data_IF_568162473788
#
_entry.id   IF_568162473788
#
_cell.length_a   1.000
_cell.length_b   1.000
_cell.length_c   1.000
_cell.angle_alpha   90.00
_cell.angle_beta   90.00
_cell.angle_gamma   90.00
#
_symmetry.space_group_name_H-M   'P 1'
#
loop_
_entity.id
_entity.type
_entity.pdbx_description
1 polymer ?
#
# COMPACT_ATOMS: atom_id res chain seq x y z
N UNK A 1 11.55 -5.08 -17.24
CA UNK A 1 11.18 -3.37 -17.32
C UNK A 1 11.09 -3.00 -18.38
N UNK A 2 11.81 -3.04 -18.93
CA UNK A 2 12.09 -2.39 -20.75
C UNK A 2 12.83 -1.14 -20.23
N UNK A 3 13.19 -1.02 -19.43
CA UNK A 3 14.27 0.51 -19.18
C UNK A 3 15.52 0.16 -19.57
N UNK A 4 16.43 0.96 -19.90
CA UNK A 4 17.64 0.38 -20.26
C UNK A 4 18.56 1.00 -19.23
N UNK A 5 20.23 0.10 -18.80
CA UNK A 5 21.08 0.43 -17.90
C UNK A 5 22.23 1.33 -19.07
N UNK A 6 21.80 2.81 -18.13
CA UNK A 6 22.61 3.75 -19.31
C UNK A 6 24.12 4.25 -18.03
N UNK A 7 23.78 3.52 -17.02
CA UNK A 7 25.22 3.94 -16.20
C UNK A 7 24.85 3.21 -14.44
N UNK A 8 26.51 3.04 -13.81
CA UNK A 8 26.28 2.83 -12.78
C UNK A 8 27.60 2.80 -12.27
N UNK A 9 27.85 2.59 -10.83
CA UNK A 9 29.03 2.80 -10.74
C UNK A 9 28.88 1.25 -9.20
N UNK A 10 30.44 0.31 -8.67
CA UNK A 10 30.52 -0.64 -7.99
C UNK A 10 31.62 -0.13 -7.28
N UNK A 11 31.23 -0.08 -6.21
CA UNK A 11 32.38 0.08 -5.00
C UNK A 11 32.77 -1.32 -3.58
N UNK A 12 33.41 -1.64 -3.58
CA UNK A 12 33.50 -2.54 -2.31
C UNK A 12 32.93 -1.72 -0.83
N UNK A 13 32.60 -3.10 -0.27
CA UNK A 13 31.54 -2.92 1.01
C UNK A 13 30.93 -3.85 2.02
N UNK A 14 31.10 -3.88 2.99
CA UNK A 14 31.41 -5.13 3.83
C UNK A 14 29.72 -5.96 3.68
N UNK A 15 28.97 -5.32 3.40
CA UNK A 15 27.60 -5.56 2.88
C UNK A 15 27.36 -5.54 1.01
N UNK A 16 26.62 -6.55 0.36
CA UNK A 16 26.13 -6.24 -0.69
C UNK A 16 24.91 -5.31 -0.78
N UNK A 17 24.89 -3.55 -1.15
CA UNK A 17 23.95 -3.14 -1.17
C UNK A 17 23.96 -2.67 -2.64
N UNK A 18 22.46 -2.66 -2.95
CA UNK A 18 21.76 -2.18 -4.57
C UNK A 18 21.19 -1.02 -4.39
N UNK A 19 21.24 0.16 -5.46
CA UNK A 19 20.53 1.25 -5.81
C UNK A 19 20.30 1.64 -6.88
N UNK A 20 19.42 2.28 -7.45
CA UNK A 20 18.55 2.56 -8.83
C UNK A 20 18.37 4.04 -9.04
N UNK A 21 18.93 4.89 -9.18
CA UNK A 21 18.61 6.36 -10.15
C UNK A 21 18.00 6.13 -11.43
N UNK A 22 16.15 6.53 -11.06
CA UNK A 22 15.29 5.94 -12.33
C UNK A 22 14.98 7.34 -13.17
N UNK A 23 15.51 7.41 -13.99
CA UNK A 23 15.39 8.99 -15.32
C UNK A 23 13.81 8.25 -16.35
N UNK A 24 12.95 8.88 -16.48
CA UNK A 24 11.89 8.85 -17.63
C UNK A 24 11.09 9.97 -17.73
N UNK A 25 10.87 9.85 -19.03
CA UNK A 25 9.50 10.74 -19.22
C UNK A 25 8.24 10.27 -19.19
N UNK A 26 7.24 10.75 -19.05
CA UNK A 26 5.96 10.74 -18.66
C UNK A 26 4.74 11.85 -19.64
N UNK A 27 3.58 11.62 -20.39
CA UNK A 27 2.39 12.62 -20.03
C UNK A 27 2.20 13.13 -20.03
N UNK A 28 1.30 12.09 -18.52
CA UNK A 28 0.76 12.31 -17.49
C UNK A 28 1.48 11.95 -16.60
N UNK A 29 1.25 12.04 -15.33
CA UNK A 29 2.07 12.04 -13.76
C UNK A 29 0.84 11.15 -13.12
N UNK A 30 0.45 10.06 -12.55
CA UNK A 30 -0.10 10.31 -11.64
C UNK A 30 0.34 10.23 -10.05
N UNK A 31 -0.18 11.36 -9.66
CA UNK A 31 0.32 12.01 -8.67
C UNK A 31 0.00 11.36 -7.05
N UNK A 32 1.19 11.70 -5.93
CA UNK A 32 0.05 11.51 -4.45
C UNK A 32 -0.67 12.93 -4.43
N UNK A 33 -1.58 12.90 -4.88
CA UNK A 33 -2.80 13.74 -5.04
C UNK A 33 -3.76 13.49 -5.88
N UNK A 34 -4.79 14.95 -6.06
CA UNK A 34 -6.10 14.92 -6.72
C UNK A 34 -6.72 13.68 -5.90
N UNK A 35 -6.98 13.44 -5.16
CA UNK A 35 -8.16 12.79 -4.24
C UNK A 35 -9.77 13.47 -4.74
N UNK A 36 -10.72 12.84 -5.26
CA UNK A 36 -12.15 13.11 -5.85
C UNK A 36 -13.10 12.54 -5.18
N UNK A 37 -13.81 13.27 -4.14
CA UNK A 37 -15.16 12.68 -3.75
C UNK A 37 -15.60 11.39 -4.76
N UNK A 38 -16.08 10.50 -3.88
CA UNK A 38 -16.78 9.39 -4.54
C UNK A 38 -15.93 8.38 -4.76
N UNK A 39 -14.65 8.69 -4.70
CA UNK A 39 -13.54 7.64 -5.54
C UNK A 39 -13.05 6.84 -4.74
N UNK A 40 -13.08 5.29 -5.22
CA UNK A 40 -13.06 3.97 -4.74
C UNK A 40 -11.29 3.88 -4.57
N UNK A 41 -11.16 3.55 -3.33
CA UNK A 41 -9.49 3.14 -3.08
C UNK A 41 -9.76 1.81 -3.31
N UNK A 42 -8.40 1.42 -4.26
CA UNK A 42 -8.14 0.05 -4.49
C UNK A 42 -6.14 0.17 -4.14
N UNK A 43 -6.29 -1.27 -3.35
CA UNK A 43 -5.11 -2.05 -3.22
C UNK A 43 -4.83 -2.98 -4.06
N UNK A 44 -3.72 -2.93 -4.73
CA UNK A 44 -3.37 -3.76 -5.73
C UNK A 44 -2.33 -4.68 -5.29
N UNK A 45 -1.50 -5.26 -4.20
CA UNK A 45 -1.01 -6.37 -3.31
C UNK A 45 -1.70 -6.13 -1.96
N UNK A 46 -1.60 -7.78 -1.44
CA UNK A 46 -1.83 -7.51 -0.11
C UNK A 46 -0.65 -6.90 1.08
N UNK A 47 -1.25 -6.90 2.02
CA UNK A 47 0.04 -6.40 3.21
C UNK A 47 0.50 -7.20 4.09
N UNK A 48 1.89 -7.20 4.45
CA UNK A 48 2.32 -8.03 5.61
C UNK A 48 3.69 -8.54 5.24
N UNK A 49 4.16 -8.32 4.26
CA UNK A 49 5.91 -8.70 3.91
C UNK A 49 7.05 -8.09 4.85
N UNK A 50 6.43 -7.23 5.72
CA UNK A 50 7.11 -6.60 6.41
C UNK A 50 7.56 -7.81 7.54
N UNK A 51 5.83 -8.07 8.25
CA UNK A 51 5.96 -9.29 9.35
C UNK A 51 6.01 -10.60 8.77
N UNK A 52 5.72 -11.11 8.07
CA UNK A 52 6.71 -12.15 7.19
C UNK A 52 7.87 -12.00 7.56
N UNK A 53 8.37 -11.67 6.77
CA UNK A 53 10.14 -11.48 7.00
C UNK A 53 10.68 -11.19 8.43
N UNK A 54 9.91 -10.62 9.26
CA UNK A 54 10.26 -10.41 10.80
C UNK A 54 9.82 -11.60 11.24
N UNK A 55 9.05 -12.49 11.16
CA UNK A 55 8.55 -14.08 11.30
C UNK A 55 9.79 -14.99 10.89
N UNK A 56 10.11 -14.86 9.61
CA UNK A 56 11.33 -15.58 9.28
C UNK A 56 12.58 -15.76 9.79
N UNK A 57 12.87 -14.43 10.18
CA UNK A 57 14.18 -14.04 10.69
C UNK A 57 13.97 -14.55 12.19
N UNK A 58 12.77 -15.00 12.86
CA UNK A 58 12.35 -15.18 14.04
C UNK A 58 12.28 -17.10 14.19
N UNK A 59 12.53 -17.86 12.40
CA UNK A 59 11.94 -18.85 12.52
C UNK A 59 10.98 -19.04 13.37
N UNK A 60 9.58 -18.17 13.11
CA UNK A 60 8.17 -18.49 13.18
C UNK A 60 7.71 -18.58 12.13
N UNK A 61 7.55 -18.10 10.45
CA UNK A 61 7.12 -17.73 9.31
C UNK A 61 7.20 -19.42 8.39
N UNK A 62 6.45 -19.66 8.16
CA UNK A 62 6.10 -21.09 7.09
C UNK A 62 6.91 -20.83 5.99
N UNK A 63 7.39 -21.96 5.54
CA UNK A 63 8.04 -21.49 4.28
C UNK A 63 7.39 -21.26 2.96
N UNK A 64 6.12 -21.40 3.11
CA UNK A 64 4.74 -21.02 1.90
C UNK A 64 4.61 -19.44 2.11
N UNK A 65 4.63 -19.12 3.32
CA UNK A 65 4.44 -17.47 3.62
C UNK A 65 5.44 -17.01 3.73
N UNK A 66 6.59 -16.96 3.42
CA UNK A 66 8.31 -16.27 2.55
C UNK A 66 7.41 -16.36 1.24
N UNK A 67 7.51 -17.66 0.90
CA UNK A 67 7.32 -17.87 -1.02
C UNK A 67 6.38 -17.25 -1.44
N UNK A 68 5.00 -17.23 -0.73
CA UNK A 68 4.17 -16.25 -0.63
C UNK A 68 4.43 -14.79 -1.20
N UNK A 69 5.13 -14.22 0.12
CA UNK A 69 5.75 -13.01 0.06
C UNK A 69 6.22 -12.62 -1.16
N UNK A 70 7.62 -13.14 -1.57
CA UNK A 70 8.66 -13.29 -2.35
C UNK A 70 7.72 -13.08 -3.77
N UNK A 71 6.68 -14.21 -4.63
CA UNK A 71 6.34 -13.98 -5.05
C UNK A 71 5.49 -12.60 -5.51
N UNK A 72 5.16 -12.15 -4.36
CA UNK A 72 3.95 -10.91 -4.67
C UNK A 72 5.12 -9.32 -5.28
N UNK A 73 5.95 -9.76 -4.05
CA UNK A 73 7.41 -8.96 -4.69
C UNK A 73 8.04 -8.96 -5.59
N UNK A 74 8.04 -10.23 -6.31
CA UNK A 74 8.81 -10.03 -7.82
C UNK A 74 7.93 -9.82 -8.94
N UNK A 75 6.49 -9.54 -8.43
CA UNK A 75 5.30 -9.25 -9.60
C UNK A 75 6.05 -7.56 -9.51
N UNK A 76 6.03 -7.24 -10.92
CA UNK A 76 6.20 -5.63 -11.17
C UNK A 76 4.75 -4.84 -11.48
N UNK A 77 4.71 -3.56 -10.68
CA UNK A 77 3.33 -2.87 -10.66
C UNK A 77 3.29 -1.97 -12.00
N UNK A 78 3.89 -2.32 -13.17
CA UNK A 78 4.12 -1.73 -14.66
C UNK A 78 2.64 -2.11 -15.01
N UNK A 79 1.78 -3.81 -15.10
CA UNK A 79 0.80 -3.71 -15.72
C UNK A 79 -0.52 -3.57 -14.75
N UNK A 80 -0.59 -2.96 -13.63
CA UNK A 80 -1.73 -2.32 -12.53
C UNK A 80 -1.50 -1.20 -12.92
N UNK A 81 0.01 -0.17 -12.84
CA UNK A 81 -0.03 1.45 -13.31
C UNK A 81 -1.00 1.36 -14.91
N UNK A 82 -0.35 0.50 -15.94
CA UNK A 82 -1.13 1.01 -17.01
C UNK A 82 -2.74 0.97 -16.93
N UNK A 83 -3.18 -0.23 -16.28
CA UNK A 83 -4.86 -1.01 -15.95
C UNK A 83 -5.35 0.23 -14.80
N UNK A 84 -4.78 0.85 -13.53
CA UNK A 84 -5.68 2.18 -13.12
C UNK A 84 -5.48 3.23 -13.89
N UNK A 85 -4.68 3.66 -14.90
CA UNK A 85 -4.70 4.97 -15.82
C UNK A 85 -5.89 4.73 -16.99
N UNK A 86 -5.57 3.64 -17.10
CA UNK A 86 -6.93 3.36 -18.42
C UNK A 86 -8.12 3.31 -18.03
N UNK A 87 -8.39 3.23 -16.24
CA UNK A 87 -10.06 3.28 -15.71
C UNK A 87 -9.87 4.86 -14.95
N UNK A 88 -8.75 5.56 -15.38
CA UNK A 88 -9.45 7.36 -15.38
C UNK A 88 -8.74 7.57 -13.39
N UNK A 89 -7.50 6.94 -13.60
CA UNK A 89 -6.76 7.01 -11.79
C UNK A 89 -6.15 8.24 -12.18
N UNK A 90 -6.55 9.11 -11.10
CA UNK A 90 -5.52 10.68 -10.96
C UNK A 90 -4.54 10.63 -9.70
N UNK A 91 -5.07 9.99 -8.82
CA UNK A 91 -4.33 9.92 -7.64
C UNK A 91 -3.65 8.31 -7.12
N UNK A 92 -2.44 8.44 -7.13
CA UNK A 92 -1.64 6.89 -6.74
C UNK A 92 -0.17 6.98 -6.13
N UNK A 93 0.26 6.49 -5.23
CA UNK A 93 1.26 5.79 -5.09
C UNK A 93 1.86 4.54 -4.63
N UNK A 94 2.89 4.08 -4.61
CA UNK A 94 3.42 2.88 -4.16
C UNK A 94 2.99 2.76 -2.50
N UNK A 95 2.89 1.34 -1.99
CA UNK A 95 2.83 0.90 -0.34
C UNK A 95 4.25 0.61 -0.19
N UNK A 96 5.03 1.12 0.63
CA UNK A 96 6.19 0.51 0.81
C UNK A 96 6.62 0.78 2.45
N UNK A 97 7.95 1.18 2.84
CA UNK A 97 8.30 1.95 4.08
C UNK A 97 7.47 2.09 5.07
N UNK A 98 6.47 3.15 5.14
CA UNK A 98 5.17 3.49 5.72
C UNK A 98 3.84 3.06 5.79
N UNK A 99 3.87 1.49 5.52
CA UNK A 99 2.62 0.89 5.64
C UNK A 99 1.28 1.92 4.93
N UNK A 100 0.19 0.97 4.78
CA UNK A 100 -0.71 2.05 4.14
C UNK A 100 -1.40 3.15 4.79
N UNK A 101 -1.42 3.29 6.12
CA UNK A 101 -1.75 4.34 6.51
C UNK A 101 -0.87 5.78 6.49
N UNK A 102 0.52 5.71 6.35
CA UNK A 102 1.22 6.12 6.29
C UNK A 102 0.88 6.73 4.43
N UNK A 103 1.02 5.90 3.67
CA UNK A 103 0.97 6.61 2.42
C UNK A 103 -0.26 7.04 2.45
N UNK A 104 -1.57 6.25 2.65
CA UNK A 104 -2.69 7.27 2.27
C UNK A 104 -2.68 8.30 3.20
N UNK A 105 -1.94 8.44 4.12
CA UNK A 105 -2.15 10.61 4.90
C UNK A 105 -1.12 11.27 4.14
N UNK A 106 -0.01 10.78 2.90
CA UNK A 106 0.38 11.16 2.03
C UNK A 106 -0.39 11.42 0.88
N UNK A 107 -1.53 10.86 0.34
CA UNK A 107 -2.31 10.77 -0.69
C UNK A 107 -3.31 12.33 0.32
N UNK A 108 -3.87 12.18 1.17
CA UNK A 108 -4.74 13.21 1.77
C UNK A 108 -4.63 14.06 1.91
N UNK A 109 -2.83 14.68 2.21
CA UNK A 109 -2.26 15.39 2.07
C UNK A 109 -2.12 16.21 0.99
N UNK A 110 -1.40 15.35 0.28
CA UNK A 110 -1.73 15.82 -1.07
C UNK A 110 -2.76 16.63 -2.00
N UNK A 111 -4.05 15.80 -1.51
CA UNK A 111 -5.52 16.62 -2.16
C UNK A 111 -5.65 17.68 -1.53
N UNK A 112 -5.28 18.60 -0.69
CA UNK A 112 -5.23 19.58 0.38
C UNK A 112 -6.45 19.11 1.50
N UNK A 113 -6.36 17.89 2.04
CA UNK A 113 -7.23 17.48 3.13
C UNK A 113 -8.15 16.58 2.88
N UNK A 114 -8.10 15.45 1.62
CA UNK A 114 -9.21 14.86 1.61
C UNK A 114 -9.94 14.17 2.67
N UNK A 115 -10.71 13.84 2.93
CA UNK A 115 -10.91 12.54 3.77
C UNK A 115 -11.56 11.03 3.27
N UNK A 116 -11.24 10.28 3.98
CA UNK A 116 -10.92 8.81 3.09
C UNK A 116 -11.72 7.68 4.15
N UNK A 117 -12.50 6.50 3.87
CA UNK A 117 -12.95 5.29 4.49
C UNK A 117 -11.93 4.34 3.92
N UNK A 118 -11.08 3.50 4.79
CA UNK A 118 -10.41 2.06 4.63
C UNK A 118 -11.45 1.21 5.48
N UNK A 119 -11.90 0.35 4.47
CA UNK A 119 -12.94 -0.61 4.96
C UNK A 119 -12.18 -2.15 5.45
N UNK A 120 -11.40 -2.21 6.65
CA UNK A 120 -10.68 -2.80 7.13
C UNK A 120 -11.00 -4.68 6.69
N UNK A 121 -12.24 -5.18 6.71
CA UNK A 121 -12.27 -6.43 6.14
C UNK A 121 -12.12 -6.32 4.60
N UNK A 122 -11.85 -5.68 3.96
CA UNK A 122 -11.35 -5.69 2.27
C UNK A 122 -10.27 -5.82 2.53
N UNK A 123 -9.50 -5.17 3.37
CA UNK A 123 -8.01 -5.14 2.82
C UNK A 123 -7.17 -6.10 2.40
N UNK A 124 -6.78 -6.32 1.48
CA UNK A 124 -6.01 -7.74 1.51
C UNK A 124 -4.83 -8.16 2.19
N UNK A 125 -4.67 -8.99 3.06
CA UNK A 125 -3.24 -9.61 3.74
C UNK A 125 -2.91 -10.95 3.97
N UNK A 126 -1.82 -11.22 3.24
CA UNK A 126 -1.56 -12.45 3.56
C UNK A 126 -1.75 -13.18 4.69
N UNK A 127 -1.87 -14.39 4.38
CA UNK A 127 -3.05 -15.19 5.10
C UNK A 127 -1.74 -15.51 6.87
N UNK A 128 -0.61 -15.77 6.63
CA UNK A 128 1.01 -15.80 6.93
C UNK A 128 1.16 -14.48 8.08
N UNK A 129 0.75 -13.17 7.41
CA UNK A 129 1.14 -11.97 7.75
C UNK A 129 -0.09 -11.93 9.46
N UNK A 130 -1.04 -12.23 9.37
CA UNK A 130 -2.16 -12.01 10.16
C UNK A 130 -2.09 -12.93 11.04
N UNK A 131 -1.37 -14.30 10.78
CA UNK A 131 -1.16 -15.45 11.91
C UNK A 131 0.40 -14.75 12.62
N UNK A 132 1.17 -14.57 11.77
CA UNK A 132 2.77 -13.98 12.82
C UNK A 132 2.45 -12.55 13.67
N UNK A 133 1.04 -11.71 13.07
CA UNK A 133 0.49 -10.93 14.03
C UNK A 133 0.19 -10.87 14.82
N UNK A 134 -1.01 -11.55 14.50
CA UNK A 134 -1.76 -12.29 16.25
C UNK A 134 -1.07 -12.58 17.02
N UNK A 135 0.37 -13.73 16.95
CA UNK A 135 1.75 -13.94 17.46
C UNK A 135 2.21 -12.57 18.29
N UNK A 136 2.05 -11.05 18.06
CA UNK A 136 2.69 -10.49 18.63
C UNK A 136 4.09 -9.87 17.72
N UNK A 137 4.18 -10.95 16.65
CA UNK A 137 5.54 -10.50 15.50
C UNK A 137 5.01 -9.29 15.06
N UNK A 138 6.19 -8.56 14.66
CA UNK A 138 6.05 -7.32 14.10
C UNK A 138 7.46 -6.71 13.53
N UNK A 139 7.87 -5.79 12.15
CA UNK A 139 8.84 -5.26 11.92
C UNK A 139 9.08 -4.22 12.71
N UNK A 140 10.64 -4.33 12.16
CA UNK A 140 11.22 -3.22 13.36
C UNK A 140 11.04 -1.97 12.92
N UNK A 141 10.27 -1.52 11.95
CA UNK A 141 9.57 -0.62 11.57
C UNK A 141 8.38 -0.48 11.91
N UNK A 142 7.63 -0.98 12.19
CA UNK A 142 6.53 -0.91 12.58
C UNK A 142 6.02 0.54 13.97
N UNK A 143 7.31 0.34 14.96
CA UNK A 143 6.84 1.58 16.37
C UNK A 143 6.90 2.57 15.92
N UNK A 144 8.16 2.87 14.21
CA UNK A 144 8.06 3.84 13.70
C UNK A 144 6.64 4.38 12.90
N UNK A 145 5.98 3.49 12.16
CA UNK A 145 4.86 3.78 11.44
C UNK A 145 3.90 3.72 12.41
N UNK A 146 3.46 3.48 13.39
CA UNK A 146 2.32 3.79 14.17
C UNK A 146 2.16 5.19 14.58
N UNK A 147 3.43 6.05 14.45
CA UNK A 147 3.31 7.27 14.61
C UNK A 147 1.82 7.86 13.51
N UNK A 148 1.44 7.52 12.39
CA UNK A 148 0.57 7.61 11.67
C UNK A 148 -0.48 7.56 12.03
N UNK A 149 -0.87 6.77 13.25
CA UNK A 149 -1.91 6.94 13.67
C UNK A 149 -2.89 7.90 14.29
N UNK A 150 -1.85 9.01 14.47
CA UNK A 150 -2.54 10.47 14.29
C UNK A 150 -3.75 10.83 12.95
N UNK A 151 -3.33 10.18 12.12
CA UNK A 151 -4.11 10.46 11.12
C UNK A 151 -5.84 9.93 10.37
N UNK A 152 -5.22 8.81 11.64
CA UNK A 152 -6.59 8.34 12.10
C UNK A 152 -7.86 8.86 12.83
N UNK A 153 -8.89 8.87 12.38
CA UNK A 153 -10.31 9.52 13.36
C UNK A 153 -10.52 9.28 14.69
N UNK A 154 -10.53 7.06 14.14
CA UNK A 154 -11.37 6.75 14.94
C UNK A 154 -9.86 5.24 15.43
N UNK A 155 -9.11 5.88 16.00
CA UNK A 155 -8.52 4.67 16.03
C UNK A 155 -8.45 3.90 17.41
N UNK A 156 -9.12 4.61 18.68
CA UNK A 156 -9.17 3.15 19.21
C UNK A 156 -9.94 2.56 19.39
N UNK A 157 -11.12 2.72 18.33
CA UNK A 157 -11.92 1.51 17.64
C UNK A 157 -11.02 0.54 16.81
N UNK A 158 -10.08 1.09 16.27
CA UNK A 158 -9.32 0.18 14.86
C UNK A 158 -8.27 -0.81 16.25
N UNK A 159 -8.19 0.11 16.94
CA UNK A 159 -7.57 -1.23 18.06
C UNK A 159 -7.67 -2.58 18.47
N UNK A 160 -8.81 -2.19 18.64
CA UNK A 160 -10.30 -3.43 19.03
C UNK A 160 -10.47 -4.80 17.72
N UNK A 161 -10.18 -4.38 16.90
CA UNK A 161 -9.61 -5.02 15.52
C UNK A 161 -8.61 -6.08 15.34
N UNK A 162 -7.38 -5.87 16.27
CA UNK A 162 -6.36 -6.80 16.64
C UNK A 162 -5.39 -6.71 15.45
N UNK A 163 -4.76 -7.90 15.22
CA UNK A 163 -4.06 -8.41 14.05
C UNK A 163 -3.97 -7.55 12.92
N UNK A 164 -5.16 -7.17 11.89
CA UNK A 164 -5.68 -7.18 11.18
C UNK A 164 -5.56 -5.19 11.08
N UNK A 165 -5.82 -4.97 12.32
CA UNK A 165 -5.37 -3.40 12.60
C UNK A 165 -3.93 -2.63 11.77
N UNK A 166 -2.92 -3.92 12.89
CA UNK A 166 -1.55 -3.64 13.20
C UNK A 166 -0.98 -3.79 11.84
N UNK A 167 -1.23 -4.14 10.69
CA UNK A 167 -0.90 -4.81 9.62
C UNK A 167 -1.10 -3.63 8.59
N UNK A 168 -2.01 -2.30 8.99
CA UNK A 168 -2.13 -1.04 8.25
C UNK A 168 -1.04 -0.37 8.19
N UNK A 169 -0.58 -0.49 9.11
CA UNK A 169 1.13 -0.01 9.40
C UNK A 169 2.56 -0.80 9.45
N UNK A 170 2.25 -2.14 8.89
CA UNK A 170 3.29 -3.13 8.49
C UNK A 170 4.12 -2.42 7.44
N UNK A 171 5.41 -2.10 7.36
CA UNK A 171 6.33 -1.40 6.07
C UNK A 171 6.34 -2.75 5.47
N UNK A 172 6.35 -2.18 3.92
CA UNK A 172 6.15 -3.49 2.84
C UNK A 172 7.39 -2.84 1.88
N UNK A 173 7.68 -4.65 1.60
CA UNK A 173 8.98 -4.55 0.51
C UNK A 173 8.39 -4.52 -0.73
N UNK A 174 8.61 -3.99 -1.93
CA UNK A 174 8.06 -4.23 -2.78
C UNK A 174 6.88 -4.32 -3.04
N UNK A 175 6.00 -3.77 -2.41
CA UNK A 175 4.25 -3.27 -2.40
C UNK A 175 3.77 -2.96 -3.41
N UNK A 176 2.22 -3.13 -3.34
CA UNK A 176 1.20 -2.83 -4.70
C UNK A 176 1.64 -1.19 -4.76
N UNK A 177 0.23 -0.81 -5.73
CA UNK A 177 0.12 0.22 -5.54
C UNK A 177 -1.57 0.96 -4.80
N UNK A 178 -1.21 1.51 -4.18
CA UNK A 178 -2.61 2.01 -3.88
C UNK A 178 -3.10 3.59 -4.64
N UNK A 179 -4.35 3.00 -5.28
CA UNK A 179 -5.12 4.04 -5.95
C UNK A 179 -6.19 4.52 -5.99
N UNK A 180 -6.50 6.20 -6.04
CA UNK A 180 -8.16 6.02 -6.27
C UNK A 180 -8.76 6.10 -7.70
N UNK A 181 -9.71 5.77 -7.82
CA UNK A 181 -10.34 5.58 -9.67
C UNK A 181 -11.49 6.08 -8.90
N UNK A 182 -12.56 6.49 -10.08
CA UNK A 182 -13.78 6.88 -10.26
C UNK A 182 -14.89 5.52 -9.78
N UNK A 183 -15.59 5.77 -8.69
CA UNK A 183 -16.06 4.99 -8.01
C UNK A 183 -17.25 4.05 -8.98
N UNK A 184 -17.49 4.32 -10.47
CA UNK A 184 -17.95 3.99 -11.22
C UNK A 184 -17.48 2.80 -11.82
N UNK A 185 -15.95 2.82 -12.18
CA UNK A 185 -15.07 2.04 -12.90
C UNK A 185 -14.51 1.51 -12.13
N UNK A 186 -14.54 1.24 -10.81
CA UNK A 186 -13.55 0.76 -9.78
C UNK A 186 -13.86 -1.32 -9.84
N UNK A 187 -15.33 -1.10 -9.68
CA UNK A 187 -15.38 -2.95 -10.34
C UNK A 187 -14.81 -3.29 -11.47
N UNK A 188 -14.90 -2.91 -12.34
CA UNK A 188 -13.77 -3.31 -14.26
C UNK A 188 -12.25 -3.03 -13.74
N UNK A 189 -12.14 -1.68 -13.10
CA UNK A 189 -10.57 -1.73 -12.50
C UNK A 189 -10.04 -2.82 -12.13
N UNK A 190 -10.72 -3.75 -10.99
CA UNK A 190 -10.32 -4.70 -10.03
C UNK A 190 -10.69 -5.86 -11.09
N UNK A 191 -11.56 -6.33 -11.86
CA UNK A 191 -11.62 -7.10 -12.69
C UNK A 191 -10.43 -7.42 -13.60
N UNK A 192 -9.97 -6.22 -14.26
CA UNK A 192 -8.82 -5.97 -14.99
C UNK A 192 -7.33 -6.00 -14.42
N UNK A 193 -7.03 -6.21 -13.41
CA UNK A 193 -6.41 -6.05 -12.27
C UNK A 193 -6.09 -7.58 -12.20
N UNK A 194 -7.28 -8.05 -11.77
CA UNK A 194 -7.18 -9.77 -11.71
C UNK A 194 -6.66 -10.24 -12.78
N UNK A 195 -7.26 -10.16 -13.89
CA UNK A 195 -7.11 -11.11 -15.21
C UNK A 195 -5.68 -10.62 -15.59
N UNK A 196 -5.40 -9.47 -15.29
CA UNK A 196 -3.59 -9.05 -15.85
C UNK A 196 -2.38 -9.88 -14.12
N UNK A 197 -3.09 -10.50 -14.10
CA UNK A 197 -2.59 -11.08 -12.65
C UNK A 197 -2.45 -10.72 -11.37
N UNK A 198 -2.81 -9.71 -10.75
CA UNK A 198 -2.75 -8.34 -9.55
C UNK A 198 -3.66 -9.42 -8.70
N UNK A 199 -3.90 -10.78 -8.48
CA UNK A 199 -5.31 -11.42 -8.06
C UNK A 199 -5.81 -11.30 -6.69
N UNK A 200 -5.01 -10.94 -5.86
CA UNK A 200 -5.18 -9.80 -4.59
C UNK A 200 -5.83 -8.47 -4.79
N UNK A 201 -5.77 -7.38 -5.64
CA UNK A 201 -6.52 -6.47 -6.07
C UNK A 201 -7.67 -6.29 -5.26
N UNK A 202 -7.90 -5.25 -5.06
CA UNK A 202 -9.06 -5.05 -4.00
C UNK A 202 -9.74 -3.50 -4.26
N UNK A 203 -11.28 -3.44 -4.15
CA UNK A 203 -11.40 -1.88 -3.06
C UNK A 203 -11.34 -2.30 -1.90
N UNK A 204 -10.74 -1.35 -1.22
CA UNK A 204 -10.34 -1.04 0.01
C UNK A 204 -11.01 -0.26 1.06
N UNK A 205 -11.88 0.94 -0.23
CA UNK A 205 -12.47 1.63 0.92
C UNK A 205 -12.78 2.77 -0.15
N UNK A 206 -13.20 4.21 0.33
CA UNK A 206 -13.36 5.58 -0.60
C UNK A 206 -13.17 6.60 0.36
N UNK A 207 -13.22 7.68 -1.01
CA UNK A 207 -12.80 9.40 -0.38
C UNK A 207 -14.17 9.43 -0.02
N UNK A 208 -14.35 10.32 0.68
CA UNK A 208 -15.58 10.99 1.59
C UNK A 208 -15.83 12.24 1.06
N UNK A 209 -14.85 13.16 1.51
CA UNK A 209 -14.70 14.33 0.62
C UNK A 209 -13.29 15.00 0.24
N UNK A 210 -13.29 15.78 -0.47
CA UNK A 210 -11.59 16.48 -1.45
C UNK A 210 -11.92 17.54 -0.61
N UNK A 211 -10.56 18.63 -0.43
CA UNK A 211 -9.99 19.79 -0.32
C UNK A 211 -11.08 20.07 0.76
N UNK A 212 -11.15 19.70 1.91
CA UNK A 212 -11.19 19.69 3.21
C UNK A 212 -9.72 20.32 4.03
N UNK A 213 -9.27 21.26 4.16
CA UNK A 213 -8.28 21.45 5.11
C UNK A 213 -8.44 20.98 6.29
N UNK A 214 -9.58 21.58 7.03
CA UNK A 214 -9.83 21.15 8.34
C UNK A 214 -9.46 19.35 8.69
N UNK A 215 -9.72 18.75 8.21
CA UNK A 215 -9.49 17.34 7.79
C UNK A 215 -8.20 16.83 8.44
N UNK A 216 -6.69 17.54 8.27
CA UNK A 216 -5.49 17.59 8.73
C UNK A 216 -5.86 17.72 10.00
N UNK A 217 -4.71 16.69 10.64
CA UNK A 217 -4.12 15.50 10.55
C UNK A 217 -4.74 14.27 10.44
N UNK A 218 -6.13 14.27 10.91
CA UNK A 218 -7.12 13.25 10.88
C UNK A 218 -8.00 12.95 9.21
N UNK A 219 -7.28 12.02 9.00
CA UNK A 219 -7.98 12.02 7.71
C UNK A 219 -8.37 10.98 6.99
N UNK A 220 -8.34 9.72 8.04
CA UNK A 220 -8.81 8.86 7.40
C UNK A 220 -9.54 7.62 9.03
N UNK A 221 -10.71 7.42 8.56
CA UNK A 221 -11.77 6.81 8.97
C UNK A 221 -11.36 5.20 8.69
N UNK A 222 -11.40 4.42 9.99
CA UNK A 222 -11.50 2.45 10.21
C UNK A 222 -12.78 2.45 9.57
N UNK A 223 -13.32 1.84 8.91
CA UNK A 223 -14.53 0.96 9.22
C UNK A 223 -14.36 -0.55 9.30
N UNK A 224 -14.87 -1.13 10.27
CA UNK A 224 -14.48 -2.41 10.71
C UNK A 224 -15.59 -3.40 10.55
#
# INVERSE_FOLDING_TARGET
AGCSLVGGHTCEGSELALGFAINGAVDEVLAKGNLQKGDALILTKPLGTGVVFAGDMRALADASDVAEALQGMCRSNAHAAATLRSHGCLACTDVTGFGLIGHLAELCRGSEGAKVRVDLNDVPMLQGALRLASMGVVSSLHPENLRARRAVLNHAEGVEAGAAYELLYDPQTAGGLLAAVPGDRAAACVAALREGGDLHAAVVGAVLSAQDPSAFPAAVEINL
#
